data_IF_197490983964
#
_entry.id   IF_197490983964
#
_cell.length_a   1.000
_cell.length_b   1.000
_cell.length_c   1.000
_cell.angle_alpha   90.00
_cell.angle_beta   90.00
_cell.angle_gamma   90.00
#
_symmetry.space_group_name_H-M   'P 1'
#
loop_
_entity.id
_entity.type
_entity.pdbx_description
1 polymer ?
#
# COMPACT_ATOMS: atom_id res chain seq x y z
N UNK A 1 -14.07 6.97 10.21
CA UNK A 1 -14.12 5.74 9.00
C UNK A 1 -14.95 4.78 10.03
N UNK A 2 -16.27 4.00 9.42
CA UNK A 2 -16.68 3.27 10.42
C UNK A 2 -17.48 2.10 9.23
N UNK A 3 -16.99 2.45 7.83
CA UNK A 3 -17.50 1.80 7.13
C UNK A 3 -16.18 0.93 6.14
N UNK A 4 -15.97 -0.55 5.85
CA UNK A 4 -15.17 -0.88 4.93
C UNK A 4 -14.83 -0.20 3.46
N UNK A 5 -13.70 0.11 3.38
CA UNK A 5 -13.31 0.52 2.22
C UNK A 5 -14.15 0.03 0.75
N UNK A 6 -14.41 0.33 -0.33
CA UNK A 6 -14.84 -0.25 -1.42
C UNK A 6 -13.29 -0.44 -2.40
N UNK A 7 -12.72 0.12 -1.96
CA UNK A 7 -11.50 -0.73 -2.84
C UNK A 7 -9.86 -0.60 -1.93
N UNK A 8 -8.93 -1.47 -2.15
CA UNK A 8 -7.57 -1.76 -1.69
C UNK A 8 -6.60 -1.51 -3.29
N UNK A 9 -5.22 -0.74 -2.97
CA UNK A 9 -4.07 -1.41 -3.76
C UNK A 9 -3.17 -1.03 -2.66
N UNK A 10 -2.02 -2.07 -3.26
CA UNK A 10 -0.69 -1.77 -2.49
C UNK A 10 0.19 -1.62 -3.46
N UNK A 11 1.24 -0.12 -2.54
CA UNK A 11 2.14 0.55 -3.36
C UNK A 11 3.61 0.11 -2.40
N UNK A 12 4.50 0.09 -3.68
CA UNK A 12 6.01 0.17 -2.98
C UNK A 12 6.68 1.00 -2.77
N UNK A 13 7.34 1.43 -2.09
CA UNK A 13 7.97 2.32 -1.30
C UNK A 13 9.56 1.88 -0.98
N UNK A 14 10.63 2.70 -1.49
CA UNK A 14 11.93 2.92 -0.68
C UNK A 14 12.17 3.51 0.67
N UNK A 15 12.57 3.17 1.29
CA UNK A 15 12.40 3.97 2.72
C UNK A 15 14.17 4.28 2.77
N UNK A 16 14.86 5.16 2.85
CA UNK A 16 15.80 5.66 3.23
C UNK A 16 15.89 6.08 4.47
N UNK A 17 17.03 6.14 5.40
CA UNK A 17 17.19 6.86 6.72
C UNK A 17 17.03 8.31 6.36
N UNK A 18 16.62 9.44 6.77
CA UNK A 18 17.36 10.81 6.50
C UNK A 18 18.51 10.85 7.49
N UNK A 19 19.62 12.00 6.73
CA UNK A 19 20.91 12.85 7.39
C UNK A 19 20.03 13.38 8.73
N UNK A 20 21.37 13.02 9.70
CA UNK A 20 20.85 14.14 10.74
C UNK A 20 20.39 15.38 10.95
N UNK A 21 21.17 16.02 9.18
CA UNK A 21 21.02 17.72 9.41
C UNK A 21 19.54 17.97 8.58
N UNK A 22 19.00 16.77 7.55
CA UNK A 22 18.02 16.21 7.24
C UNK A 22 16.62 16.58 8.53
N UNK A 23 16.71 16.01 8.87
CA UNK A 23 16.25 15.03 10.04
C UNK A 23 15.70 16.79 10.83
N UNK A 24 17.01 17.39 11.48
CA UNK A 24 16.82 18.78 12.13
C UNK A 24 15.90 19.84 11.57
N UNK A 25 15.93 19.41 10.22
CA UNK A 25 15.29 20.91 9.56
C UNK A 25 13.75 20.37 8.76
N UNK A 26 13.35 18.67 8.81
CA UNK A 26 12.21 18.47 8.56
C UNK A 26 11.62 17.86 9.25
N UNK A 27 12.29 17.15 10.47
CA UNK A 27 11.62 16.29 11.73
C UNK A 27 11.22 14.72 11.06
N UNK A 28 11.46 14.39 9.57
CA UNK A 28 11.30 13.08 9.19
C UNK A 28 12.30 12.06 9.47
N UNK A 29 12.12 10.98 9.98
CA UNK A 29 13.12 10.18 9.85
C UNK A 29 13.64 9.47 8.78
N UNK A 30 12.59 9.11 7.47
CA UNK A 30 12.55 8.42 6.64
C UNK A 30 12.54 9.26 5.51
N UNK A 31 13.04 9.52 4.31
CA UNK A 31 13.00 9.62 3.11
C UNK A 31 12.22 8.59 2.79
N UNK A 32 11.25 8.59 1.85
CA UNK A 32 10.27 7.40 0.90
C UNK A 32 10.73 7.93 -0.98
N UNK A 33 10.37 6.86 -1.62
CA UNK A 33 10.66 7.14 -2.96
C UNK A 33 9.33 6.04 -3.24
N UNK A 34 8.40 6.61 -4.30
CA UNK A 34 7.72 5.65 -4.54
C UNK A 34 7.82 4.96 -5.68
N UNK A 35 7.98 3.44 -5.38
CA UNK A 35 8.61 2.35 -6.75
C UNK A 35 7.74 2.36 -7.71
N UNK A 36 6.19 1.92 -7.21
CA UNK A 36 5.31 1.82 -8.24
C UNK A 36 4.32 0.71 -7.28
N UNK A 37 3.57 0.04 -8.32
CA UNK A 37 2.51 -0.78 -7.70
C UNK A 37 2.96 -2.29 -7.35
N UNK A 38 2.64 -2.80 -6.05
CA UNK A 38 2.75 -3.92 -5.82
C UNK A 38 1.74 -4.82 -6.34
N UNK A 39 0.41 -4.71 -6.21
CA UNK A 39 -1.09 -4.78 -6.60
C UNK A 39 -1.67 -4.23 -7.00
N UNK A 40 -2.34 -4.22 -7.77
CA UNK A 40 -3.47 -2.99 -8.67
C UNK A 40 -4.92 -2.65 -7.71
N UNK A 41 -5.36 -1.99 -7.93
CA UNK A 41 -6.95 -1.73 -7.03
C UNK A 41 -7.24 -2.86 -7.07
N UNK A 42 -7.97 -2.97 -6.09
CA UNK A 42 -9.21 -4.76 -6.14
C UNK A 42 -10.08 -4.37 -5.13
N UNK A 43 -11.58 -4.69 -5.15
CA UNK A 43 -12.90 -4.87 -5.16
C UNK A 43 -13.11 -6.04 -4.56
N UNK A 44 -13.85 -6.28 -3.51
CA UNK A 44 -14.50 -6.86 -3.36
C UNK A 44 -15.86 -7.29 -4.16
N UNK A 45 -16.42 -6.20 -5.02
CA UNK A 45 -17.38 -5.98 -5.77
C UNK A 45 -17.05 -6.53 -7.08
N UNK A 46 -15.83 -6.54 -7.41
CA UNK A 46 -15.25 -7.97 -8.86
C UNK A 46 -15.44 -9.07 -8.25
N UNK A 47 -15.91 -9.87 -8.86
CA UNK A 47 -16.33 -11.25 -9.19
C UNK A 47 -15.47 -11.92 -9.39
N UNK A 48 -14.07 -11.81 -10.48
CA UNK A 48 -12.62 -11.99 -10.37
C UNK A 48 -12.06 -12.23 -9.41
N UNK A 49 -11.85 -11.34 -8.67
CA UNK A 49 -11.01 -10.90 -8.28
C UNK A 49 -11.71 -12.23 -6.87
N UNK A 50 -13.01 -11.82 -6.58
CA UNK A 50 -13.62 -12.70 -5.72
C UNK A 50 -13.55 -14.19 -5.60
N UNK A 51 -13.05 -15.06 -7.18
CA UNK A 51 -13.21 -16.06 -7.36
C UNK A 51 -11.77 -16.55 -7.08
N UNK A 52 -10.60 -15.64 -7.32
CA UNK A 52 -9.68 -15.95 -7.27
C UNK A 52 -8.86 -15.63 -5.94
N UNK A 53 -9.59 -15.42 -4.38
CA UNK A 53 -9.58 -15.23 -3.56
C UNK A 53 -10.10 -16.48 -3.25
N UNK A 54 -11.43 -17.38 -3.54
CA UNK A 54 -11.63 -18.36 -3.49
C UNK A 54 -10.96 -19.17 -3.61
N UNK A 55 -10.43 -19.41 -4.99
CA UNK A 55 -9.40 -20.44 -5.19
C UNK A 55 -8.10 -20.89 -4.98
N UNK A 56 -7.74 -19.96 -3.78
CA UNK A 56 -6.76 -19.32 -3.27
C UNK A 56 -7.05 -20.20 -1.34
N UNK A 57 -8.23 -20.45 -0.99
CA UNK A 57 -8.18 -21.27 0.05
C UNK A 57 -9.28 -19.95 0.66
N UNK A 58 -9.44 -18.49 0.53
CA UNK A 58 -9.84 -17.54 0.96
C UNK A 58 -11.28 -17.43 1.37
N UNK A 59 -11.96 -17.35 2.16
CA UNK A 59 -13.42 -17.27 2.12
C UNK A 59 -14.14 -15.71 3.12
#
# INVERSE_FOLDING_TARGET
PKQPPRFVRAEIYLYQFTSPEERRVSGQWWKRQRVGLYFPPVSLDDEGFRQALASQGWQ
#
